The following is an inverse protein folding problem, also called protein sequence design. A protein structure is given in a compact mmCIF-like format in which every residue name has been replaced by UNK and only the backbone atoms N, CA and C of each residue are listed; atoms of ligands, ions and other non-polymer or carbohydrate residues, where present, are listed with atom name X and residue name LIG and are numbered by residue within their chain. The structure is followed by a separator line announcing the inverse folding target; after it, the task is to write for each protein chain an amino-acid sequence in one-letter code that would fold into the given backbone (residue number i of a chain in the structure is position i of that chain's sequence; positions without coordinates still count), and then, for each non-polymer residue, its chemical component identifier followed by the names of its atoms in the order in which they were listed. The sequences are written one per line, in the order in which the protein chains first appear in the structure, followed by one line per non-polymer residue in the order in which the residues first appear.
data_IF_104826635593
#
_entry.id   IF_104826635593
#
_cell.length_a   1.000
_cell.length_b   1.000
_cell.length_c   1.000
_cell.angle_alpha   90.00
_cell.angle_beta   90.00
_cell.angle_gamma   90.00
#
_symmetry.space_group_name_H-M   'P 1'
#
loop_
_entity.id
_entity.type
_entity.pdbx_description
1 polymer ?
#
# COMPACT_ATOMS: atom_id res chain seq x y z
N UNK A 1 -39.05 -9.58 -7.77
CA UNK A 1 -38.16 -9.35 -7.20
C UNK A 1 -37.21 -9.03 -7.87
N UNK A 2 -36.18 -8.12 -7.24
CA UNK A 2 -35.40 -7.64 -7.62
C UNK A 2 -33.74 -8.90 -6.73
N UNK A 3 -33.47 -9.54 -8.04
CA UNK A 3 -32.39 -10.20 -7.91
C UNK A 3 -31.46 -9.78 -7.20
N UNK A 4 -30.54 -9.59 -5.98
CA UNK A 4 -29.18 -8.86 -5.73
C UNK A 4 -28.64 -9.85 -7.02
N UNK A 5 -27.80 -8.46 -7.33
CA UNK A 5 -26.71 -8.49 -7.83
C UNK A 5 -25.60 -9.20 -6.77
N UNK A 6 -25.13 -10.56 -7.37
CA UNK A 6 -24.25 -11.63 -6.84
C UNK A 6 -23.14 -10.54 -7.04
N UNK A 7 -22.04 -9.78 -6.83
CA UNK A 7 -20.87 -9.29 -6.63
C UNK A 7 -20.00 -10.24 -7.41
N UNK A 8 -19.70 -10.14 -8.39
CA UNK A 8 -18.83 -11.21 -9.55
C UNK A 8 -17.35 -10.96 -8.28
N UNK A 9 -17.45 -12.35 -8.05
CA UNK A 9 -15.89 -12.66 -7.37
C UNK A 9 -14.49 -11.97 -7.78
N UNK A 10 -14.65 -11.57 -8.70
CA UNK A 10 -13.88 -10.84 -10.19
C UNK A 10 -13.51 -9.70 -10.01
N UNK A 11 -14.41 -8.73 -9.44
CA UNK A 11 -14.16 -7.49 -9.32
C UNK A 11 -13.22 -7.00 -7.94
N UNK A 12 -12.88 -6.09 -7.69
CA UNK A 12 -12.27 -5.77 -6.39
C UNK A 12 -13.66 -5.20 -4.95
N UNK A 13 -13.38 -5.11 -4.15
CA UNK A 13 -14.74 -4.92 -3.16
C UNK A 13 -14.57 -3.27 -2.72
N UNK A 14 -13.33 -2.67 -2.80
CA UNK A 14 -13.00 -1.49 -2.95
C UNK A 14 -12.80 -1.05 -4.32
N UNK A 15 -13.97 0.20 -4.62
CA UNK A 15 -14.27 0.88 -6.29
C UNK A 15 -12.90 1.76 -6.41
N UNK A 16 -11.41 1.74 -7.11
CA UNK A 16 -10.90 2.69 -7.51
C UNK A 16 -11.63 4.45 -7.80
N UNK A 17 -10.94 4.67 -7.21
CA UNK A 17 -10.82 6.26 -7.23
C UNK A 17 -9.91 7.23 -7.43
N UNK A 18 -9.89 8.25 -7.99
CA UNK A 18 -8.23 9.38 -8.33
C UNK A 18 -8.14 9.95 -6.49
N UNK A 19 -7.11 9.70 -6.31
CA UNK A 19 -7.13 10.48 -5.06
C UNK A 19 -6.83 9.47 -3.73
N UNK A 20 -7.09 8.30 -3.97
CA UNK A 20 -7.30 7.28 -2.81
C UNK A 20 -5.98 6.55 -2.49
N UNK A 21 -6.04 6.51 -1.41
CA UNK A 21 -4.48 5.70 -0.96
C UNK A 21 -4.31 4.39 -1.21
N UNK A 22 -3.07 3.93 -1.48
CA UNK A 22 -3.18 2.80 -1.74
C UNK A 22 -1.55 1.96 -0.52
N UNK A 23 -1.94 1.02 -0.19
CA UNK A 23 -0.40 0.63 0.29
C UNK A 23 0.37 -0.50 0.01
N UNK A 24 1.01 -0.05 -0.16
CA UNK A 24 2.10 -1.65 -0.68
C UNK A 24 2.70 -2.53 0.29
N UNK A 25 2.48 -3.57 0.46
CA UNK A 25 3.01 -4.65 1.18
C UNK A 25 3.95 -5.53 1.04
N UNK A 26 5.16 -4.89 1.71
CA UNK A 26 6.18 -6.14 1.34
C UNK A 26 6.68 -6.92 2.89
N UNK A 27 7.42 -7.64 2.95
CA UNK A 27 7.59 -8.88 4.00
C UNK A 27 7.48 -8.01 5.44
N UNK A 28 8.23 -7.11 5.48
CA UNK A 28 8.32 -6.26 6.83
C UNK A 28 7.99 -4.97 6.67
N UNK A 29 7.98 -4.01 5.50
CA UNK A 29 8.08 -3.04 5.12
C UNK A 29 6.48 -2.38 4.59
N UNK A 30 6.15 -1.42 4.90
CA UNK A 30 4.71 -0.93 3.74
C UNK A 30 5.72 0.25 3.22
N UNK A 31 4.86 0.43 1.78
CA UNK A 31 5.20 2.21 1.38
C UNK A 31 3.89 2.68 0.83
N UNK A 32 4.08 3.91 0.82
CA UNK A 32 2.30 4.93 0.64
C UNK A 32 2.14 5.21 -0.46
N UNK A 33 0.89 5.06 -1.09
CA UNK A 33 1.21 5.40 -2.65
C UNK A 33 -0.51 6.11 -2.59
N UNK A 34 -0.98 7.08 -3.98
CA UNK A 34 -2.02 7.48 -4.35
C UNK A 34 -2.48 6.92 -6.06
N UNK A 35 -3.79 6.62 -6.44
CA UNK A 35 -4.13 6.52 -7.48
C UNK A 35 -4.10 8.02 -8.40
N UNK A 36 -3.73 7.71 -8.93
CA UNK A 36 -4.16 8.76 -10.00
C UNK A 36 -4.74 8.66 -11.50
N UNK A 37 -4.51 7.53 -11.81
CA UNK A 37 -5.53 7.27 -12.99
C UNK A 37 -6.34 5.94 -12.84
N UNK A 38 -7.45 6.39 -12.88
CA UNK A 38 -8.15 4.84 -13.37
C UNK A 38 -8.47 4.35 -14.65
N UNK A 39 -7.70 3.40 -15.63
CA UNK A 39 -7.68 3.46 -16.60
C UNK A 39 -8.55 2.37 -17.18
N UNK A 40 -9.32 1.26 -16.15
CA UNK A 40 -10.41 0.36 -16.15
C UNK A 40 -11.04 0.35 -14.60
N UNK A 41 -11.97 -0.09 -14.25
CA UNK A 41 -12.34 -0.34 -13.03
C UNK A 41 -11.10 -1.54 -12.54
N UNK A 42 -10.70 -2.45 -13.41
CA UNK A 42 -9.65 -3.32 -13.10
C UNK A 42 -8.36 -3.32 -13.16
N UNK A 43 -7.65 -1.52 -13.22
CA UNK A 43 -6.80 -1.29 -13.98
C UNK A 43 -6.08 -0.04 -13.57
N UNK A 44 -5.27 0.23 -12.61
CA UNK A 44 -5.03 1.73 -12.00
C UNK A 44 -3.26 2.32 -12.02
N UNK A 45 -3.19 3.30 -12.75
CA UNK A 45 -1.75 3.80 -11.68
C UNK A 45 -2.21 4.64 -10.61
N UNK A 46 -1.28 3.77 -10.25
CA UNK A 46 -0.60 5.10 -8.76
C UNK A 46 0.67 5.55 -8.93
N UNK A 47 0.95 6.65 -7.92
CA UNK A 47 1.87 6.92 -7.37
C UNK A 47 2.32 6.92 -6.00
N UNK A 48 4.22 6.81 -6.09
CA UNK A 48 4.32 6.75 -4.52
C UNK A 48 4.07 7.98 -4.29
N UNK A 49 3.85 8.21 -3.13
CA UNK A 49 3.56 9.31 -2.01
C UNK A 49 4.97 9.68 -1.07
N UNK A 50 6.05 10.70 -0.89
CA UNK A 50 6.45 11.27 -0.35
C UNK A 50 6.07 10.88 1.31
N UNK A 51 7.15 10.30 1.92
CA UNK A 51 7.35 9.91 2.96
C UNK A 51 8.04 10.71 4.26
N UNK A 52 7.99 11.44 5.01
CA UNK A 52 8.56 12.33 5.74
C UNK A 52 8.61 11.57 7.17
N UNK A 53 9.64 10.79 7.49
CA UNK A 53 9.78 10.25 8.89
C UNK A 53 9.59 11.77 10.17
N UNK A 54 8.62 11.53 10.75
CA UNK A 54 8.67 12.71 11.93
C UNK A 54 9.06 12.10 13.31
N UNK A 55 8.84 11.00 13.51
CA UNK A 55 9.33 9.65 14.61
C UNK A 55 9.74 8.54 13.86
N UNK A 56 11.08 8.71 14.36
CA UNK A 56 11.82 7.40 14.18
C UNK A 56 11.89 6.65 15.85
N UNK A 57 12.24 5.19 15.51
CA UNK A 57 12.47 4.57 16.50
C UNK A 57 13.94 4.78 17.51
N UNK A 58 13.73 4.70 18.86
CA UNK A 58 14.36 5.45 19.78
C UNK A 58 15.04 4.18 20.72
N UNK A 59 14.38 3.95 21.11
CA UNK A 59 14.24 2.69 22.27
C UNK A 59 15.38 1.40 21.74
N UNK A 60 16.62 1.67 21.21
CA UNK A 60 17.56 0.84 21.14
C UNK A 60 18.13 -0.25 22.06
N UNK A 61 17.76 -1.04 22.03
CA UNK A 61 18.48 -2.30 22.97
C UNK A 61 19.40 -3.40 21.68
N UNK A 62 20.76 -3.21 22.03
CA UNK A 62 22.13 -4.02 22.17
C UNK A 62 22.06 -5.12 22.53
N UNK A 63 22.61 -6.40 21.79
CA UNK A 63 22.16 -7.58 22.39
C UNK A 63 21.48 -8.71 21.50
N UNK A 64 22.02 -9.89 22.02
CA UNK A 64 22.40 -10.94 20.86
C UNK A 64 22.60 -11.00 19.85
N UNK A 65 22.59 -11.39 18.95
CA UNK A 65 23.17 -11.32 17.00
C UNK A 65 23.64 -10.05 16.73
N UNK A 66 22.20 -9.27 16.75
CA UNK A 66 22.60 -7.55 16.40
C UNK A 66 21.41 -6.91 17.52
N UNK A 67 21.40 -5.45 17.40
CA UNK A 67 20.47 -4.86 18.58
C UNK A 67 18.83 -4.49 17.82
N UNK A 68 18.28 -4.39 18.45
CA UNK A 68 16.59 -4.54 17.99
C UNK A 68 16.30 -2.81 18.40
N UNK A 69 15.13 -2.28 18.01
CA UNK A 69 14.27 -1.00 18.49
C UNK A 69 12.93 -2.12 19.42
N UNK A 70 13.19 -1.62 20.34
CA UNK A 70 11.60 -1.79 21.24
C UNK A 70 10.63 -1.34 20.78
N UNK A 71 10.75 0.28 20.60
CA UNK A 71 9.70 0.89 19.86
C UNK A 71 9.25 0.92 17.98
N UNK A 72 9.89 -0.18 17.70
CA UNK A 72 10.05 0.10 16.31
C UNK A 72 8.48 0.20 15.69
N UNK A 73 7.51 0.06 16.23
CA UNK A 73 6.14 0.71 15.53
C UNK A 73 5.77 1.82 15.96
N UNK A 74 6.28 2.32 16.91
CA UNK A 74 6.20 3.95 17.11
C UNK A 74 6.47 4.96 16.27
N UNK A 75 7.19 4.59 15.22
CA UNK A 75 7.37 5.80 13.99
C UNK A 75 6.57 6.25 13.12
N UNK A 76 6.21 7.49 13.03
CA UNK A 76 5.42 8.24 12.51
C UNK A 76 5.95 8.86 11.07
N UNK A 77 4.92 9.47 9.84
CA UNK A 77 5.22 9.73 8.67
C UNK A 77 4.41 10.57 8.43
N UNK A 78 5.15 11.65 8.25
CA UNK A 78 3.83 12.66 7.27
C UNK A 78 3.88 12.57 5.54
N UNK A 79 2.95 11.86 5.20
CA UNK A 79 2.49 11.79 3.41
C UNK A 79 2.33 13.23 2.76
N UNK A 80 2.53 13.04 1.63
CA UNK A 80 2.78 14.49 0.46
C UNK A 80 2.61 13.46 -0.87
N UNK A 81 1.52 14.40 -1.72
CA UNK A 81 1.44 14.35 -2.86
C UNK A 81 3.34 14.52 -3.76
N UNK A 82 3.99 14.15 -4.92
CA UNK A 82 5.38 14.34 -5.42
C UNK A 82 5.25 14.18 -6.66
N UNK A 83 4.65 14.92 -7.68
CA UNK A 83 4.44 15.05 -8.89
C UNK A 83 5.64 14.37 -9.82
N UNK A 84 6.35 14.37 -9.18
CA UNK A 84 7.98 13.68 -9.60
C UNK A 84 8.25 12.55 -9.47
N UNK A 85 7.23 11.64 -8.64
CA UNK A 85 7.68 10.18 -7.98
C UNK A 85 7.14 9.45 -8.98
N UNK A 86 7.52 7.98 -8.62
CA UNK A 86 7.46 7.28 -9.91
C UNK A 86 6.29 6.58 -9.98
N UNK A 87 5.96 6.02 -10.86
CA UNK A 87 4.05 5.95 -11.01
C UNK A 87 4.32 4.19 -11.31
N UNK A 88 3.52 3.36 -10.92
CA UNK A 88 3.22 1.98 -11.56
C UNK A 88 1.67 1.67 -11.51
N UNK A 89 1.73 0.76 -12.57
CA UNK A 89 0.85 0.47 -13.10
C UNK A 89 0.01 -0.89 -12.56
N UNK A 90 -1.38 -0.88 -11.82
CA UNK A 90 -1.63 -2.28 -10.63
C UNK A 90 -3.11 -2.53 -11.82
N UNK A 91 -2.80 -3.74 -12.18
CA UNK A 91 -4.48 -4.48 -11.88
C UNK A 91 -5.27 -5.88 -11.29
N UNK A 92 -5.81 -5.94 -10.97
CA UNK A 92 -6.64 -6.59 -10.57
C UNK A 92 -6.97 -8.31 -10.51
N UNK A 93 -5.98 -9.30 -9.38
CA UNK A 93 -5.38 -10.32 -10.04
C UNK A 93 -7.33 -11.30 -9.26
N UNK A 94 -8.35 -11.49 -9.93
CA UNK A 94 -9.37 -12.36 -9.66
C UNK A 94 -9.09 -13.45 -8.85
N UNK A 95 -8.09 -14.57 -9.69
CA UNK A 95 -7.56 -15.34 -8.66
C UNK A 95 -7.36 -14.94 -7.03
N UNK A 96 -6.10 -13.77 -7.18
CA UNK A 96 -5.98 -14.10 -5.81
C UNK A 96 -6.36 -12.85 -5.00
N UNK A 97 -7.37 -12.56 -5.63
CA UNK A 97 -8.18 -11.49 -5.03
C UNK A 97 -7.34 -9.98 -4.43
N UNK A 98 -6.62 -9.39 -5.11
CA UNK A 98 -5.68 -8.31 -4.95
C UNK A 98 -4.71 -8.06 -5.92
N UNK A 99 -4.87 -6.53 -5.33
CA UNK A 99 -4.21 -5.50 -6.65
C UNK A 99 -2.47 -6.19 -6.60
N UNK A 100 -1.72 -6.02 -7.98
CA UNK A 100 -1.05 -6.41 -8.09
C UNK A 100 -0.26 -5.33 -8.91
N UNK A 101 1.23 -5.22 -9.47
CA UNK A 101 1.72 -4.39 -10.08
C UNK A 101 1.97 -5.47 -11.68
N UNK A 102 1.55 -4.88 -12.88
CA UNK A 102 1.48 -5.27 -14.16
C UNK A 102 2.70 -5.46 -14.17
N UNK A 103 3.00 -6.85 -14.95
CA UNK A 103 4.64 -7.81 -14.70
C UNK A 103 5.00 -8.58 -13.80
N UNK A 104 4.79 -8.05 -12.96
CA UNK A 104 5.04 -9.41 -11.64
C UNK A 104 3.88 -10.36 -11.23
N UNK A 105 4.67 -10.95 -10.62
CA UNK A 105 3.98 -12.44 -10.30
C UNK A 105 3.05 -11.99 -8.84
N UNK A 106 2.18 -12.50 -9.01
CA UNK A 106 1.01 -12.59 -8.00
C UNK A 106 1.96 -12.48 -6.25
N UNK A 107 2.58 -13.39 -6.24
CA UNK A 107 3.07 -14.19 -5.06
C UNK A 107 4.31 -12.89 -4.27
N UNK A 108 4.90 -11.52 -5.37
CA UNK A 108 5.72 -11.13 -4.99
C UNK A 108 5.14 -9.55 -5.09
N UNK A 109 3.96 -9.55 -5.43
CA UNK A 109 3.35 -8.35 -5.42
C UNK A 109 1.68 -8.17 -4.64
N UNK A 110 1.81 -7.00 -3.60
CA UNK A 110 0.27 -6.83 -2.41
C UNK A 110 0.14 -5.12 -2.59
N UNK A 111 -0.74 -4.91 -3.49
CA UNK A 111 -1.32 -3.74 -3.02
C UNK A 111 -2.83 -3.67 -2.02
N UNK A 112 -2.80 -2.60 -1.14
CA UNK A 112 -4.19 -2.59 -0.74
C UNK A 112 -5.16 -1.40 -0.79
N UNK A 113 -6.32 -1.17 -1.42
CA UNK A 113 -6.66 0.78 -1.54
C UNK A 113 -7.24 0.62 -0.11
N UNK A 114 -7.84 1.40 -0.26
CA UNK A 114 -8.46 2.27 1.32
C UNK A 114 -9.19 3.02 1.29
N UNK A 115 -10.21 3.05 1.82
CA UNK A 115 -11.44 3.56 1.78
C UNK A 115 -11.06 4.90 2.00
N UNK A 116 -12.35 5.87 1.59
CA UNK A 116 -12.51 7.21 1.65
C UNK A 116 -12.14 7.93 2.91
N UNK A 117 -11.34 8.61 2.99
CA UNK A 117 -11.00 8.78 4.64
C UNK A 117 -9.43 8.46 5.44
N UNK A 118 -9.22 7.28 4.96
CA UNK A 118 -8.15 6.39 5.24
C UNK A 118 -7.10 6.55 4.85
N UNK A 119 -6.06 6.87 5.36
CA UNK A 119 -4.96 7.17 4.69
C UNK A 119 -3.76 5.54 4.59
N UNK A 120 -2.82 5.66 3.52
CA UNK A 120 -2.00 4.70 3.57
C UNK A 120 -1.07 5.08 4.26
N UNK A 121 -0.52 3.19 4.68
CA UNK A 121 0.83 3.13 5.72
C UNK A 121 1.53 2.87 5.38
N UNK A 122 2.61 4.09 5.94
CA UNK A 122 4.43 3.76 5.62
C UNK A 122 5.12 3.57 7.16
N UNK A 123 5.69 2.13 6.49
CA UNK A 123 6.51 1.51 7.98
C UNK A 123 7.85 1.26 7.01
N UNK A 124 8.46 1.06 7.67
CA UNK A 124 10.09 0.83 7.84
C UNK A 124 10.37 -0.12 8.88
N UNK A 125 10.80 -1.31 8.96
CA UNK A 125 11.97 -2.03 9.75
C UNK A 125 12.85 -2.05 10.19
N UNK A 126 13.04 -1.12 11.21
CA UNK A 126 14.08 -0.75 11.67
C UNK A 126 15.13 -2.15 12.19
N UNK A 127 14.46 -3.37 12.66
CA UNK A 127 14.65 -4.11 13.16
C UNK A 127 15.33 -5.16 12.38
N UNK A 128 15.06 -5.33 10.91
CA UNK A 128 15.67 -5.68 9.66
C UNK A 128 16.87 -5.97 8.98
#
# INVERSE_FOLDING_TARGET
MSMMKVKTINEPVEKPFVGQHVTEFHYTDRDAWEVVEIVSPRRIKIRELDAECTRKPKDFHPGGFCGHFADNHSQEYKLSSNPDNKIKTLSWRSKAKRWCEVGQQTQYSCFGLHKRGETAIKFYDWNF
#
